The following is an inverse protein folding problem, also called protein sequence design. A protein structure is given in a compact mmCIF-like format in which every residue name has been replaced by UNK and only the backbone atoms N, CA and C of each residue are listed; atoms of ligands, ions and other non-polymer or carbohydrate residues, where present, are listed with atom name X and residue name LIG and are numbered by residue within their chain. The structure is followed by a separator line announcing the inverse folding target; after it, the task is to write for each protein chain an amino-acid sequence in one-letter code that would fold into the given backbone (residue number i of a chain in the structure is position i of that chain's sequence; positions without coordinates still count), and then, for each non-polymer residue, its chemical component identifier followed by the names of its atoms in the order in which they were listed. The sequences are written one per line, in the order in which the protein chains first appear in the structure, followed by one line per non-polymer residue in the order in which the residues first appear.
data_IF_100169130039
#
_entry.id   IF_100169130039
#
_cell.length_a   1.000
_cell.length_b   1.000
_cell.length_c   1.000
_cell.angle_alpha   90.00
_cell.angle_beta   90.00
_cell.angle_gamma   90.00
#
_symmetry.space_group_name_H-M   'P 1'
#
loop_
_entity.id
_entity.type
_entity.pdbx_description
1 polymer ?
#
# COMPACT_ATOMS: atom_id res chain seq x y z
N UNK A 1 -3.87 -36.02 38.55
CA UNK A 1 -2.71 -35.19 38.64
C UNK A 1 -2.09 -35.53 37.51
N UNK A 2 -2.16 -36.43 37.09
CA UNK A 2 -1.39 -36.90 35.22
C UNK A 2 -1.97 -36.21 34.45
N UNK A 3 -3.15 -36.47 34.47
CA UNK A 3 -4.18 -35.66 33.03
C UNK A 3 -4.01 -34.44 32.62
N UNK A 4 -3.97 -33.83 33.91
CA UNK A 4 -3.58 -31.78 33.34
C UNK A 4 -2.32 -31.52 33.38
N UNK A 5 -1.43 -32.27 33.80
CA UNK A 5 -0.03 -32.30 33.25
C UNK A 5 0.10 -32.35 31.88
N UNK A 6 -0.46 -33.39 31.60
CA UNK A 6 -0.79 -34.03 29.85
C UNK A 6 -1.10 -32.78 28.86
N UNK A 7 -2.36 -32.32 29.44
CA UNK A 7 -3.34 -31.74 28.94
C UNK A 7 -2.33 -30.31 28.68
N UNK A 8 -1.13 -29.80 29.66
CA UNK A 8 -0.86 -28.14 29.56
C UNK A 8 0.57 -28.33 28.81
N UNK A 9 0.98 -29.58 28.78
CA UNK A 9 2.20 -30.14 27.71
C UNK A 9 1.41 -30.22 26.16
N UNK A 10 0.49 -30.70 26.02
CA UNK A 10 0.03 -30.46 24.53
C UNK A 10 -0.40 -29.60 24.20
N UNK A 11 -1.17 -28.47 25.06
CA UNK A 11 -1.42 -27.24 24.99
C UNK A 11 -0.01 -26.35 24.58
N UNK A 12 1.06 -26.58 25.02
CA UNK A 12 2.45 -26.04 24.56
C UNK A 12 2.82 -26.42 23.53
N UNK A 13 2.63 -27.43 23.41
CA UNK A 13 3.01 -28.13 21.57
C UNK A 13 2.62 -27.29 20.37
N UNK A 14 1.35 -27.44 20.68
CA UNK A 14 0.42 -26.98 19.76
C UNK A 14 0.83 -24.91 19.69
N UNK A 15 1.28 -24.47 21.04
CA UNK A 15 1.50 -22.77 20.65
C UNK A 15 2.98 -22.80 19.98
N UNK A 16 4.15 -23.72 20.57
CA UNK A 16 5.26 -23.58 19.40
C UNK A 16 5.17 -24.21 18.04
N UNK A 17 3.97 -25.02 17.93
CA UNK A 17 3.96 -26.01 16.44
C UNK A 17 3.23 -24.20 15.82
N UNK A 18 2.39 -23.57 16.29
CA UNK A 18 2.04 -22.30 15.73
C UNK A 18 3.02 -21.30 15.51
N UNK A 19 3.92 -20.59 16.32
CA UNK A 19 4.97 -19.86 16.42
C UNK A 19 5.58 -20.46 15.23
N UNK A 20 6.00 -21.68 15.02
CA UNK A 20 7.02 -21.98 14.03
C UNK A 20 6.49 -21.76 12.87
N UNK A 21 4.83 -22.08 12.48
CA UNK A 21 4.57 -22.10 11.28
C UNK A 21 4.33 -20.29 10.76
N UNK A 22 4.16 -19.52 11.53
CA UNK A 22 4.33 -18.12 11.21
C UNK A 22 5.55 -17.48 11.06
N UNK A 23 6.80 -18.54 11.17
CA UNK A 23 7.82 -18.02 11.19
C UNK A 23 8.84 -18.54 9.92
N UNK A 24 7.80 -19.51 9.09
CA UNK A 24 8.11 -19.91 7.90
C UNK A 24 7.31 -19.16 6.56
N UNK A 25 7.10 -17.80 6.35
CA UNK A 25 6.85 -17.11 5.63
C UNK A 25 8.57 -17.10 4.89
N UNK A 26 8.76 -18.01 3.58
CA UNK A 26 9.79 -17.49 2.66
C UNK A 26 10.29 -15.90 2.42
N UNK A 27 10.93 -15.74 3.21
CA UNK A 27 11.29 -14.29 2.57
C UNK A 27 12.34 -14.61 1.35
N UNK A 28 11.42 -14.44 0.35
CA UNK A 28 11.53 -14.49 -1.19
C UNK A 28 12.81 -13.20 -0.76
N UNK A 29 14.14 -13.12 -0.89
CA UNK A 29 15.02 -12.19 -0.94
C UNK A 29 14.47 -11.75 -2.64
N UNK A 30 14.06 -10.37 -2.36
CA UNK A 30 13.67 -9.62 -3.70
C UNK A 30 15.37 -9.57 -4.24
N UNK A 31 15.27 -9.85 -5.24
CA UNK A 31 16.80 -9.77 -5.96
C UNK A 31 16.71 -8.67 -7.11
N UNK A 32 15.39 -8.18 -7.01
CA UNK A 32 15.01 -6.97 -8.14
C UNK A 32 16.32 -5.83 -7.85
N UNK A 33 15.96 -4.85 -8.33
CA UNK A 33 16.59 -3.17 -8.44
C UNK A 33 15.85 -2.59 -6.89
N UNK A 34 14.96 -3.19 -6.78
CA UNK A 34 13.81 -2.58 -5.92
C UNK A 34 14.07 -3.14 -4.31
N UNK A 35 14.81 -4.24 -4.63
CA UNK A 35 15.21 -5.20 -3.02
C UNK A 35 15.18 -3.89 -2.01
N UNK A 36 16.22 -2.64 -2.09
CA UNK A 36 16.47 -2.04 -0.79
C UNK A 36 15.04 -0.92 -0.63
N UNK A 37 14.35 -1.07 -1.12
CA UNK A 37 12.95 -0.30 -1.30
C UNK A 37 11.89 -1.29 -0.50
N UNK A 38 11.70 -2.28 -0.19
CA UNK A 38 11.29 -3.55 0.26
C UNK A 38 11.59 -4.00 1.75
N UNK A 39 12.26 -2.47 2.55
CA UNK A 39 12.36 -2.30 3.77
C UNK A 39 11.81 -0.85 4.21
N UNK A 40 11.57 -0.56 5.25
CA UNK A 40 10.77 0.24 5.65
C UNK A 40 9.18 0.55 6.74
N UNK A 41 8.95 1.12 6.76
CA UNK A 41 7.78 1.51 7.99
C UNK A 41 6.62 2.14 7.60
N UNK A 42 5.52 1.22 7.53
CA UNK A 42 4.50 2.21 6.77
C UNK A 42 3.98 3.26 7.37
N UNK A 43 3.91 4.36 6.64
CA UNK A 43 3.20 5.12 7.57
C UNK A 43 1.96 5.61 6.79
N UNK A 44 0.84 5.99 7.00
CA UNK A 44 -0.27 6.62 7.00
C UNK A 44 -0.43 8.06 6.47
N UNK A 45 -0.89 8.50 5.63
CA UNK A 45 -0.69 9.80 4.93
C UNK A 45 -1.90 10.89 4.98
N UNK A 46 -2.59 11.37 5.60
CA UNK A 46 -3.95 12.21 4.43
C UNK A 46 -3.74 13.91 4.05
N UNK A 47 -4.49 13.41 3.57
CA UNK A 47 -4.93 14.90 2.45
C UNK A 47 -6.44 15.03 2.68
N UNK A 48 -7.29 16.28 2.87
CA UNK A 48 -8.33 16.41 3.30
C UNK A 48 -8.78 18.01 2.30
N UNK A 49 -9.97 18.39 2.03
CA UNK A 49 -10.85 19.10 1.40
C UNK A 49 -12.08 19.42 2.63
N UNK A 50 -13.29 19.88 2.07
CA UNK A 50 -13.69 20.01 3.10
C UNK A 50 -14.77 18.95 3.26
N UNK A 51 -14.51 18.14 2.08
CA UNK A 51 -15.92 16.71 2.08
C UNK A 51 -14.97 15.47 2.34
N UNK A 52 -13.89 15.35 1.62
CA UNK A 52 -12.96 14.47 1.60
C UNK A 52 -11.74 14.30 2.91
N UNK A 53 -11.43 13.26 3.46
CA UNK A 53 -10.46 12.88 3.65
C UNK A 53 -10.05 11.58 3.37
N UNK A 54 -8.75 11.55 2.51
CA UNK A 54 -8.27 10.58 1.68
C UNK A 54 -6.98 10.14 2.74
N UNK A 55 -6.56 8.53 2.74
CA UNK A 55 -6.00 8.37 3.56
C UNK A 55 -4.73 7.53 2.79
N UNK A 56 -3.43 7.62 2.12
CA UNK A 56 -2.70 6.84 1.51
C UNK A 56 -1.46 6.41 2.74
N UNK A 57 -1.77 5.16 2.26
CA UNK A 57 -0.48 4.37 2.48
C UNK A 57 0.84 4.73 1.51
N UNK A 58 1.95 4.52 2.79
CA UNK A 58 3.21 5.00 2.11
C UNK A 58 3.90 3.19 1.90
N UNK A 59 3.57 2.29 2.41
CA UNK A 59 3.35 1.05 1.81
C UNK A 59 2.76 0.77 0.57
N UNK A 60 3.29 0.53 -0.56
CA UNK A 60 2.44 0.40 -1.47
C UNK A 60 2.07 1.50 -2.66
N UNK A 61 2.01 2.83 -2.00
CA UNK A 61 1.66 4.47 -2.53
C UNK A 61 0.20 4.35 -2.26
N UNK A 62 -0.98 3.21 -1.90
CA UNK A 62 -2.14 3.07 -2.48
C UNK A 62 -2.48 4.16 -1.51
N UNK A 63 -4.40 4.16 -2.25
CA UNK A 63 -5.53 4.18 -1.08
C UNK A 63 -5.40 4.01 -0.08
N UNK A 64 -5.60 3.57 0.90
CA UNK A 64 -6.21 3.03 2.07
C UNK A 64 -7.80 3.15 2.95
N UNK A 65 -7.68 4.39 2.72
CA UNK A 65 -9.52 4.86 3.27
C UNK A 65 -9.88 5.97 2.72
N UNK A 66 -11.06 6.40 2.65
CA UNK A 66 -11.57 7.62 2.21
C UNK A 66 -12.75 7.59 3.30
N UNK A 67 -13.35 8.87 3.78
CA UNK A 67 -13.64 9.44 4.79
C UNK A 67 -14.81 10.39 4.07
N UNK A 68 -16.22 10.58 4.18
CA UNK A 68 -16.58 11.46 3.90
C UNK A 68 -17.41 12.51 5.01
N UNK A 69 -16.11 13.40 5.09
CA UNK A 69 -16.45 14.56 6.07
C UNK A 69 -17.85 15.08 6.72
N UNK A 70 -19.02 15.15 5.84
CA UNK A 70 -19.97 15.60 5.63
C UNK A 70 -21.29 14.78 5.85
N UNK A 71 -21.13 13.69 6.13
CA UNK A 71 -21.67 12.47 6.37
C UNK A 71 -21.38 11.31 7.47
N UNK A 72 -22.45 11.26 7.80
CA UNK A 72 -22.69 10.34 9.04
C UNK A 72 -23.62 9.11 8.90
N UNK A 73 -23.24 7.99 9.65
CA UNK A 73 -24.16 6.82 9.70
C UNK A 73 -25.12 7.20 10.64
N UNK A 74 -26.14 6.12 11.15
CA UNK A 74 -27.57 6.75 11.62
C UNK A 74 -27.05 6.58 12.94
N UNK A 75 -25.37 5.84 13.73
CA UNK A 75 -25.26 5.96 15.06
C UNK A 75 -24.27 6.96 14.76
N UNK A 76 -24.03 8.08 14.16
CA UNK A 76 -23.36 9.73 14.19
C UNK A 76 -22.16 9.08 13.64
N UNK A 77 -21.91 8.09 13.39
CA UNK A 77 -20.04 8.41 13.41
C UNK A 77 -19.78 8.45 12.01
N UNK A 78 -18.65 9.07 11.58
CA UNK A 78 -18.34 9.79 10.11
C UNK A 78 -18.69 8.56 8.82
N UNK A 79 -19.00 8.79 7.66
CA UNK A 79 -18.87 7.70 6.69
C UNK A 79 -17.72 7.41 6.25
N UNK A 80 -17.34 6.15 6.40
CA UNK A 80 -16.24 5.29 5.87
C UNK A 80 -16.48 4.83 4.55
N UNK A 81 -16.19 5.56 3.41
CA UNK A 81 -16.40 4.85 2.01
C UNK A 81 -15.33 3.97 1.54
N UNK A 82 -14.14 4.06 1.96
CA UNK A 82 -13.39 3.02 1.77
C UNK A 82 -13.05 3.08 2.89
N UNK A 83 -12.59 1.12 3.27
CA UNK A 83 -11.66 0.74 4.43
C UNK A 83 -10.72 0.39 3.99
N UNK A 84 -9.48 -0.06 4.55
CA UNK A 84 -8.23 -0.41 3.79
C UNK A 84 -8.11 -1.81 4.38
N UNK A 85 -9.07 -2.67 4.85
CA UNK A 85 -9.35 -4.16 5.03
C UNK A 85 -9.71 -4.40 3.57
N UNK A 86 -10.47 -3.80 2.92
CA UNK A 86 -10.76 -4.39 1.37
C UNK A 86 -10.90 -3.67 0.09
N UNK A 87 -9.78 -3.04 0.82
CA UNK A 87 -9.11 -2.03 -0.45
C UNK A 87 -8.01 -2.45 -0.87
N UNK A 88 -7.63 -2.87 -1.66
CA UNK A 88 -6.49 -3.28 -2.29
C UNK A 88 -5.72 -2.62 -4.11
N UNK A 89 -5.05 -1.77 -3.88
CA UNK A 89 -4.03 -0.90 -5.12
C UNK A 89 -3.24 -1.51 -5.39
N UNK A 90 -2.73 -1.49 -6.47
CA UNK A 90 -1.29 -2.13 -6.60
C UNK A 90 -0.93 -1.53 -8.42
N UNK A 91 0.24 -1.45 -8.90
CA UNK A 91 0.94 -1.43 -9.33
C UNK A 91 2.02 -2.75 -10.02
N UNK A 92 1.59 -2.86 -11.45
CA UNK A 92 2.41 -4.14 -11.63
C UNK A 92 3.69 -4.06 -12.90
N UNK A 93 4.60 -4.02 -13.12
CA UNK A 93 5.44 -4.08 -14.13
C UNK A 93 6.37 -5.05 -14.78
N UNK A 94 7.09 -5.35 -15.36
CA UNK A 94 8.34 -6.70 -15.97
C UNK A 94 9.41 -5.74 -15.37
N UNK A 95 10.27 -6.11 -14.67
CA UNK A 95 11.77 -5.67 -14.77
C UNK A 95 12.76 -5.90 -16.20
N UNK A 96 13.93 -5.69 -16.30
CA UNK A 96 14.70 -5.85 -17.30
C UNK A 96 15.24 -7.74 -16.99
N UNK A 97 14.89 -8.45 -15.98
CA UNK A 97 15.40 -9.67 -15.38
C UNK A 97 14.02 -10.47 -15.99
N UNK A 98 12.84 -9.97 -16.54
CA UNK A 98 11.39 -10.84 -16.52
C UNK A 98 11.29 -10.79 -15.08
N UNK A 99 11.38 -10.49 -13.87
CA UNK A 99 10.67 -10.54 -12.59
C UNK A 99 9.61 -9.77 -12.07
N UNK A 100 8.30 -9.79 -11.86
CA UNK A 100 7.37 -8.85 -11.63
C UNK A 100 7.39 -8.15 -10.42
N UNK A 101 7.73 -6.58 -10.64
CA UNK A 101 7.50 -5.85 -9.87
C UNK A 101 6.20 -5.67 -9.56
N UNK A 102 5.91 -5.53 -8.07
CA UNK A 102 4.60 -5.50 -7.47
C UNK A 102 4.94 -4.29 -6.58
N UNK A 103 4.19 -2.62 -6.79
CA UNK A 103 4.83 -1.75 -5.88
C UNK A 103 3.75 -1.90 -4.51
N UNK A 104 3.08 -2.65 -4.53
CA UNK A 104 1.79 -3.00 -2.61
C UNK A 104 3.54 -3.69 -1.71
N UNK A 105 4.67 -4.42 -2.51
CA UNK A 105 6.01 -4.94 -1.59
C UNK A 105 6.80 -3.42 -1.06
N UNK A 106 6.75 -2.05 -1.28
CA UNK A 106 7.71 -1.26 -1.39
C UNK A 106 7.05 -0.31 -0.98
N UNK A 107 8.53 0.53 -0.26
CA UNK A 107 7.81 1.49 0.32
C UNK A 107 8.30 2.81 -0.03
N UNK A 108 6.83 3.77 -0.35
CA UNK A 108 6.92 5.05 -1.57
C UNK A 108 8.06 6.23 -0.07
N UNK A 109 8.78 7.13 -0.55
CA UNK A 109 9.04 8.12 -0.24
C UNK A 109 8.14 9.34 0.21
N UNK A 110 7.89 10.03 0.87
CA UNK A 110 7.15 11.29 0.99
C UNK A 110 8.00 12.24 0.54
N UNK A 111 7.89 12.90 -0.77
CA UNK A 111 8.43 14.48 -1.21
C UNK A 111 8.17 14.90 -1.60
N UNK A 112 6.20 15.50 -1.30
CA UNK A 112 5.63 16.86 -0.92
C UNK A 112 4.61 16.26 -0.30
N UNK A 113 4.07 16.93 0.83
CA UNK A 113 2.98 17.07 1.30
C UNK A 113 2.34 18.20 1.76
N UNK A 114 0.98 18.60 1.32
CA UNK A 114 0.23 19.17 1.64
C UNK A 114 -0.34 19.12 2.49
N UNK A 115 -1.84 20.33 2.54
CA UNK A 115 -3.20 19.81 3.71
C UNK A 115 -4.25 19.04 2.23
N UNK A 116 -4.02 19.33 1.41
CA UNK A 116 -4.83 19.06 -0.15
C UNK A 116 -3.62 18.02 -1.24
N UNK A 117 -2.60 18.00 -0.71
CA UNK A 117 -1.90 17.13 -1.66
C UNK A 117 -0.73 16.27 -1.32
N UNK A 118 -0.39 15.58 -1.97
CA UNK A 118 0.31 14.14 -1.71
C UNK A 118 1.56 13.71 -3.00
N UNK A 119 2.81 13.69 -2.93
CA UNK A 119 3.47 13.22 -3.97
C UNK A 119 4.24 12.15 -3.09
N UNK A 120 4.65 11.11 -3.53
CA UNK A 120 4.82 10.10 -3.55
C UNK A 120 6.28 9.26 -4.47
N UNK A 121 7.32 9.08 -3.96
CA UNK A 121 8.38 8.27 -5.12
C UNK A 121 8.88 6.82 -4.82
N UNK A 122 9.04 6.25 -5.49
CA UNK A 122 9.51 4.73 -5.21
C UNK A 122 10.95 5.19 -6.43
N UNK A 123 11.58 5.42 -5.77
CA UNK A 123 13.29 6.03 -6.00
C UNK A 123 14.63 4.78 -6.21
N UNK A 124 14.71 4.73 -7.08
CA UNK A 124 15.56 3.59 -7.59
C UNK A 124 17.11 4.76 -7.46
N UNK A 125 17.53 5.54 -8.15
CA UNK A 125 18.12 6.74 -8.11
C UNK A 125 17.84 7.89 -8.30
N UNK A 126 18.82 9.20 -8.55
CA UNK A 126 18.14 10.48 -8.67
C UNK A 126 16.95 10.68 -10.04
N UNK A 127 17.74 10.26 -10.80
CA UNK A 127 17.65 10.32 -12.29
C UNK A 127 16.45 8.74 -12.75
N UNK A 128 15.92 8.12 -12.15
CA UNK A 128 15.22 6.88 -12.32
C UNK A 128 14.19 6.39 -11.26
N UNK A 129 13.01 6.61 -10.96
CA UNK A 129 11.75 6.72 -10.63
C UNK A 129 10.78 6.24 -10.95
N UNK A 130 9.54 6.05 -10.16
CA UNK A 130 8.01 6.30 -10.62
C UNK A 130 7.61 6.93 -9.86
N UNK A 131 6.55 7.90 -9.74
CA UNK A 131 5.51 8.81 -8.65
C UNK A 131 4.47 8.99 -8.83
N UNK A 132 3.94 8.90 -8.02
CA UNK A 132 2.64 9.03 -7.37
C UNK A 132 2.12 10.30 -6.43
N UNK A 133 1.09 10.87 -7.81
CA UNK A 133 0.51 12.64 -6.83
C UNK A 133 -0.68 12.40 -6.82
N UNK A 134 -1.11 13.14 -5.30
CA UNK A 134 -2.50 12.84 -4.91
C UNK A 134 -2.96 14.57 -4.85
N UNK A 135 -4.07 14.84 -5.04
CA UNK A 135 -4.19 15.76 -4.82
C UNK A 135 -6.23 15.96 -4.90
N UNK A 136 -6.36 17.09 -4.15
CA UNK A 136 -7.92 17.64 -3.97
C UNK A 136 -8.16 19.11 -4.15
N UNK A 137 -9.05 19.28 -4.86
CA UNK A 137 -9.92 20.60 -5.51
C UNK A 137 -10.95 21.07 -4.13
N UNK A 138 -10.95 22.53 -3.95
CA UNK A 138 -12.36 22.89 -3.39
C UNK A 138 -13.28 22.50 -4.25
N UNK A 139 -12.83 22.86 -5.55
CA UNK A 139 -14.00 22.73 -6.73
C UNK A 139 -15.03 21.40 -7.11
N UNK A 140 -14.09 20.46 -7.06
CA UNK A 140 -14.77 18.93 -7.09
C UNK A 140 -14.30 18.35 -5.72
N UNK A 141 -15.79 18.55 -4.82
CA UNK A 141 -15.55 18.13 -3.70
C UNK A 141 -15.31 16.70 -3.34
N UNK A 142 -15.89 16.27 -4.16
CA UNK A 142 -15.93 14.54 -4.40
C UNK A 142 -14.89 13.71 -5.19
N UNK A 143 -14.19 14.12 -5.57
CA UNK A 143 -13.15 14.09 -6.35
C UNK A 143 -11.32 14.17 -5.99
N UNK A 144 -10.23 12.94 -6.48
CA UNK A 144 -9.33 12.60 -6.08
C UNK A 144 -8.43 12.71 -7.13
N UNK A 145 -7.46 13.99 -7.11
CA UNK A 145 -7.00 14.10 -8.72
C UNK A 145 -5.77 13.19 -8.25
N UNK A 146 -5.55 12.40 -9.58
CA UNK A 146 -4.17 11.09 -9.39
C UNK A 146 -3.33 11.35 -10.64
N UNK A 147 -2.31 11.11 -10.60
CA UNK A 147 -1.29 10.93 -11.72
C UNK A 147 -0.18 10.20 -11.09
N UNK A 148 0.68 9.42 -12.48
CA UNK A 148 1.28 8.49 -12.16
C UNK A 148 2.88 8.82 -13.29
N UNK A 149 3.79 9.07 -12.96
CA UNK A 149 4.90 9.52 -13.77
C UNK A 149 5.86 8.38 -13.68
N UNK A 150 6.23 8.28 -14.64
CA UNK A 150 8.22 7.06 -14.80
C UNK A 150 8.72 7.96 -15.45
N UNK A 151 9.76 8.18 -14.26
CA UNK A 151 10.98 9.02 -15.00
C UNK A 151 12.45 8.09 -15.30
N UNK A 152 13.20 7.93 -16.55
CA UNK A 152 14.26 7.24 -16.55
C UNK A 152 14.26 5.36 -16.06
N UNK A 153 13.22 5.04 -16.26
CA UNK A 153 13.11 3.83 -15.67
C UNK A 153 13.34 2.67 -16.95
N UNK A 154 14.01 3.48 -18.09
CA UNK A 154 14.54 2.55 -19.52
C UNK A 154 15.32 1.49 -19.07
N UNK A 155 16.26 1.44 -17.74
CA UNK A 155 17.27 0.41 -17.71
C UNK A 155 16.39 -0.37 -16.53
N UNK A 156 15.43 -0.08 -16.27
CA UNK A 156 15.17 -1.15 -14.87
C UNK A 156 13.96 -1.93 -15.84
N UNK A 157 12.76 -1.54 -16.65
CA UNK A 157 11.78 -1.70 -17.35
C UNK A 157 11.85 -2.98 -18.12
N UNK A 158 11.76 -3.70 -18.62
CA UNK A 158 11.89 -5.12 -19.40
C UNK A 158 11.84 -4.51 -21.07
N UNK A 159 12.18 -4.47 -22.18
CA UNK A 159 12.56 -3.82 -23.61
C UNK A 159 11.09 -4.58 -24.07
N UNK A 160 10.12 -4.22 -24.88
CA UNK A 160 9.56 -4.43 -25.82
C UNK A 160 8.17 -5.25 -25.03
N UNK A 161 7.72 -4.97 -24.13
CA UNK A 161 6.63 -5.93 -23.01
C UNK A 161 6.59 -4.91 -21.78
N UNK A 162 6.27 -3.09 -21.95
CA UNK A 162 6.22 -2.72 -20.46
C UNK A 162 5.41 -1.85 -19.86
N UNK A 163 4.17 -3.27 -19.79
CA UNK A 163 3.09 -2.79 -19.59
C UNK A 163 3.24 -2.30 -17.73
N UNK A 164 2.70 -1.04 -17.40
CA UNK A 164 2.39 -0.55 -16.43
C UNK A 164 0.42 -0.98 -15.90
N UNK A 165 -0.24 -2.01 -15.09
CA UNK A 165 -1.04 -2.67 -15.12
C UNK A 165 -1.32 -2.21 -13.74
N UNK A 166 -2.35 -1.72 -13.28
CA UNK A 166 -3.04 -0.92 -12.14
C UNK A 166 -4.17 -2.01 -12.45
N UNK A 167 -3.92 -2.90 -10.94
CA UNK A 167 -5.20 -3.60 -10.18
C UNK A 167 -5.78 -2.79 -9.06
N UNK A 168 -6.84 -2.42 -9.24
CA UNK A 168 -7.65 -1.88 -7.93
C UNK A 168 -8.48 -2.90 -7.52
N UNK A 169 -9.03 -2.89 -6.52
CA UNK A 169 -10.23 -4.12 -6.10
C UNK A 169 -10.36 -3.44 -4.32
N UNK A 170 -12.23 -2.69 -4.35
CA UNK A 170 -12.20 -2.01 -3.72
C UNK A 170 -13.78 -2.35 -3.05
N UNK A 171 -13.98 -2.57 -1.35
CA UNK A 171 -15.58 -2.69 -1.22
C UNK A 171 -15.80 -1.83 -0.43
N UNK A 172 -16.76 -0.74 -1.28
CA UNK A 172 -17.64 0.18 -0.98
C UNK A 172 -18.38 -0.05 0.10
N UNK A 173 -18.09 0.54 1.48
CA UNK A 173 -19.05 0.27 2.56
C UNK A 173 -20.36 1.12 2.31
N UNK A 174 -21.42 0.72 2.84
CA UNK A 174 -22.94 1.12 2.25
C UNK A 174 -23.38 1.75 3.82
#
# INVERSE_FOLDING_TARGET
EKEQTQKKLDAEKFNQKNENSIAKDSVVKDKTNFAALSKGVAKELSIANKNLVVTINSQGGAVSKVVLSQYHRADSTPLVLLDPIDNHQSWTWTDQNGQTINSANYFWQVVNQTPKSLSLKLKINDSSYVQQDYSLTDTNMFVVNYNFTIHGMNNYIRRGNSDFKLSWNATLNK
#
